data_IF_584566336141
#
_entry.id   IF_584566336141
#
_cell.length_a   1.000
_cell.length_b   1.000
_cell.length_c   1.000
_cell.angle_alpha   90.00
_cell.angle_beta   90.00
_cell.angle_gamma   90.00
#
_symmetry.space_group_name_H-M   'P 1'
#
loop_
_entity.id
_entity.type
_entity.pdbx_description
1 polymer ?
#
# COMPACT_ATOMS: atom_id res chain seq x y z
N UNK A 1 -17.65 -53.35 -42.78
CA UNK A 1 -17.68 -51.73 -42.51
C UNK A 1 -17.97 -51.35 -41.43
N UNK A 2 -18.81 -52.53 -40.91
CA UNK A 2 -19.95 -51.74 -39.55
C UNK A 2 -19.25 -52.35 -37.98
N UNK A 3 -18.43 -53.37 -37.79
CA UNK A 3 -18.16 -53.52 -37.07
C UNK A 3 -17.35 -52.25 -36.18
N UNK A 4 -16.72 -51.75 -36.93
CA UNK A 4 -15.62 -50.67 -36.43
C UNK A 4 -16.57 -49.68 -35.63
N UNK A 5 -17.44 -49.50 -36.95
CA UNK A 5 -18.59 -48.19 -36.47
C UNK A 5 -19.17 -48.04 -35.27
N UNK A 6 -19.86 -49.52 -35.03
CA UNK A 6 -20.37 -50.00 -34.02
C UNK A 6 -19.55 -50.34 -32.73
N UNK A 7 -18.33 -50.47 -32.89
CA UNK A 7 -17.29 -50.72 -31.64
C UNK A 7 -17.08 -49.01 -31.22
N UNK A 8 -16.49 -47.84 -32.39
CA UNK A 8 -16.41 -46.63 -31.68
C UNK A 8 -17.55 -45.84 -31.22
N UNK A 9 -19.03 -46.58 -32.08
CA UNK A 9 -20.46 -45.87 -31.53
C UNK A 9 -20.47 -46.35 -30.18
N UNK A 10 -20.54 -47.88 -29.82
CA UNK A 10 -20.63 -48.21 -28.53
C UNK A 10 -19.84 -47.55 -27.41
N UNK A 11 -18.25 -47.66 -27.70
CA UNK A 11 -17.42 -47.41 -26.33
C UNK A 11 -17.04 -45.73 -26.66
N UNK A 12 -17.49 -44.88 -27.21
CA UNK A 12 -17.55 -43.35 -27.42
C UNK A 12 -17.95 -42.88 -26.04
N UNK A 13 -18.83 -43.34 -25.38
CA UNK A 13 -18.81 -42.88 -24.10
C UNK A 13 -17.52 -43.16 -22.62
N UNK A 14 -16.54 -43.68 -23.52
CA UNK A 14 -15.75 -44.28 -22.43
C UNK A 14 -13.93 -43.31 -23.16
N UNK A 15 -14.17 -43.12 -24.52
CA UNK A 15 -13.58 -42.57 -24.47
C UNK A 15 -13.84 -40.76 -24.47
N UNK A 16 -14.95 -40.15 -23.68
CA UNK A 16 -14.76 -39.04 -23.47
C UNK A 16 -14.87 -38.70 -22.30
N UNK A 17 -14.49 -39.86 -21.48
CA UNK A 17 -14.89 -39.34 -19.97
C UNK A 17 -13.78 -38.80 -19.46
N UNK A 18 -12.08 -39.10 -19.90
CA UNK A 18 -11.34 -37.98 -20.02
C UNK A 18 -11.08 -36.87 -20.28
N UNK A 19 -11.79 -36.41 -21.20
CA UNK A 19 -11.76 -34.91 -21.49
C UNK A 19 -12.95 -34.44 -21.06
N UNK A 20 -14.11 -34.89 -20.42
CA UNK A 20 -15.22 -33.94 -19.77
C UNK A 20 -14.33 -34.48 -18.12
N UNK A 21 -13.99 -35.26 -17.25
CA UNK A 21 -13.16 -35.19 -15.97
C UNK A 21 -11.72 -34.31 -16.26
N UNK A 22 -10.98 -33.61 -17.37
CA UNK A 22 -9.89 -32.87 -17.59
C UNK A 22 -10.84 -31.37 -17.57
N UNK A 23 -11.78 -30.80 -18.44
CA UNK A 23 -12.81 -29.57 -18.38
C UNK A 23 -12.97 -29.61 -17.28
N UNK A 24 -14.02 -30.25 -16.49
CA UNK A 24 -14.46 -30.26 -15.24
C UNK A 24 -13.58 -29.87 -13.68
N UNK A 25 -12.55 -30.73 -13.99
CA UNK A 25 -11.08 -29.91 -13.14
C UNK A 25 -10.78 -28.77 -13.63
N UNK A 26 -9.73 -28.45 -14.30
CA UNK A 26 -9.92 -26.96 -15.09
C UNK A 26 -11.01 -26.28 -15.03
N UNK A 27 -12.30 -26.17 -15.47
CA UNK A 27 -13.30 -25.27 -14.87
C UNK A 27 -13.02 -24.80 -13.42
N UNK A 28 -13.27 -26.51 -12.32
CA UNK A 28 -13.25 -26.12 -11.33
C UNK A 28 -12.86 -25.16 -10.15
N UNK A 29 -10.92 -25.91 -11.04
CA UNK A 29 -9.78 -24.80 -10.49
C UNK A 29 -9.68 -23.24 -10.78
N UNK A 30 -9.93 -23.11 -12.06
CA UNK A 30 -10.00 -21.58 -12.33
C UNK A 30 -11.43 -20.88 -11.63
N UNK A 31 -12.38 -21.36 -11.44
CA UNK A 31 -13.52 -20.77 -10.46
C UNK A 31 -13.09 -20.73 -8.91
N UNK A 32 -12.51 -21.97 -8.50
CA UNK A 32 -12.05 -21.76 -6.86
C UNK A 32 -10.69 -20.56 -7.03
N UNK A 33 -10.18 -20.37 -7.97
CA UNK A 33 -8.58 -19.51 -8.16
C UNK A 33 -9.57 -18.39 -7.78
N UNK A 34 -10.60 -17.95 -8.69
CA UNK A 34 -11.26 -16.53 -9.32
C UNK A 34 -12.08 -16.27 -7.61
N UNK A 35 -12.37 -17.10 -6.79
CA UNK A 35 -13.12 -17.12 -5.72
C UNK A 35 -12.55 -16.77 -4.88
N UNK A 36 -11.13 -17.10 -4.51
CA UNK A 36 -10.28 -16.87 -3.49
C UNK A 36 -9.79 -15.08 -3.13
N UNK A 37 -10.07 -14.67 -4.54
CA UNK A 37 -9.64 -13.22 -5.19
C UNK A 37 -10.44 -12.13 -4.82
N UNK A 38 -11.98 -12.63 -4.80
CA UNK A 38 -12.94 -11.76 -5.19
C UNK A 38 -14.32 -12.45 -4.67
N UNK A 39 -15.16 -11.37 -4.22
CA UNK A 39 -15.35 -10.12 -3.98
C UNK A 39 -14.05 -9.66 -3.27
N UNK A 40 -14.03 -8.02 -3.36
CA UNK A 40 -12.73 -7.80 -2.60
C UNK A 40 -13.79 -7.30 -1.28
N UNK A 41 -15.12 -6.88 -1.32
CA UNK A 41 -16.07 -6.30 -0.49
C UNK A 41 -16.94 -7.70 -0.40
N UNK A 42 -17.76 -7.82 1.27
CA UNK A 42 -17.92 -8.40 1.39
C UNK A 42 -19.95 -8.93 1.01
N UNK A 43 -20.17 -9.24 -0.07
CA UNK A 43 -21.38 -9.55 -0.74
C UNK A 43 -22.27 -10.08 0.11
N UNK A 44 -23.66 -9.85 0.79
CA UNK A 44 -24.26 -10.62 1.29
C UNK A 44 -25.39 -10.04 2.50
N UNK A 45 -26.16 -10.82 3.22
CA UNK A 45 -26.79 -10.35 4.22
C UNK A 45 -26.57 -11.73 5.06
N UNK A 46 -25.90 -10.99 6.42
CA UNK A 46 -25.60 -11.67 7.57
C UNK A 46 -26.46 -12.67 8.03
N UNK A 47 -26.17 -14.19 7.93
CA UNK A 47 -24.81 -14.19 8.37
C UNK A 47 -24.92 -15.16 6.61
N UNK A 48 -25.53 -14.72 5.71
CA UNK A 48 -25.13 -15.74 4.34
C UNK A 48 -24.61 -14.50 3.52
N UNK A 49 -23.56 -14.78 3.10
CA UNK A 49 -22.61 -13.47 2.21
C UNK A 49 -21.44 -14.00 1.81
N UNK A 50 -20.41 -13.79 0.88
CA UNK A 50 -19.47 -14.26 0.73
C UNK A 50 -18.63 -13.27 0.03
N UNK A 51 -17.23 -13.43 0.70
CA UNK A 51 -16.66 -12.91 0.38
C UNK A 51 -14.73 -13.09 0.02
N UNK A 52 -13.68 -13.12 -1.10
CA UNK A 52 -12.63 -13.57 -1.38
C UNK A 52 -11.90 -13.85 -0.07
N UNK A 53 -10.86 -14.92 0.13
CA UNK A 53 -10.37 -15.21 1.29
C UNK A 53 -8.98 -14.06 1.61
N UNK A 54 -9.01 -13.99 0.20
CA UNK A 54 -7.33 -12.84 -0.06
C UNK A 54 -7.87 -11.83 0.85
N UNK A 55 -9.10 -11.06 0.08
CA UNK A 55 -9.56 -9.22 0.91
C UNK A 55 -9.37 -9.88 2.62
N UNK A 56 -10.80 -11.01 2.56
CA UNK A 56 -11.08 -10.90 4.17
C UNK A 56 -10.24 -11.04 5.14
N UNK A 57 -8.71 -11.37 4.90
CA UNK A 57 -7.88 -11.76 5.78
C UNK A 57 -6.55 -10.57 5.20
N UNK A 58 -6.88 -9.56 4.41
CA UNK A 58 -5.74 -8.82 3.61
C UNK A 58 -5.10 -8.00 4.80
N UNK A 59 -5.63 -7.91 6.36
CA UNK A 59 -4.79 -7.42 7.41
C UNK A 59 -3.96 -7.75 8.11
N UNK A 60 -4.23 -9.62 7.71
CA UNK A 60 -3.07 -10.41 8.48
C UNK A 60 -2.13 -10.59 7.48
N UNK A 61 -2.29 -11.00 6.27
CA UNK A 61 -1.36 -10.64 5.28
C UNK A 61 -0.65 -9.65 5.03
N UNK A 62 -0.91 -8.64 4.69
CA UNK A 62 -0.40 -7.26 4.76
C UNK A 62 0.68 -7.29 5.65
N UNK A 63 -0.02 -7.52 7.37
CA UNK A 63 0.95 -7.42 8.67
C UNK A 63 2.04 -8.51 7.84
N UNK A 64 2.00 -9.97 7.79
CA UNK A 64 3.12 -10.81 7.51
C UNK A 64 4.09 -10.42 5.99
N UNK A 65 3.71 -9.87 5.42
CA UNK A 65 4.27 -9.10 3.97
C UNK A 65 5.01 -8.06 4.31
N UNK A 66 4.46 -7.11 4.62
CA UNK A 66 5.32 -6.15 6.33
C UNK A 66 6.07 -6.39 6.67
N UNK A 67 6.06 -7.23 7.64
CA UNK A 67 7.11 -7.85 8.51
C UNK A 67 7.97 -8.66 8.13
N UNK A 68 8.40 -9.37 6.76
CA UNK A 68 8.66 -10.31 6.17
C UNK A 68 10.19 -9.19 5.30
N UNK A 69 9.36 -7.80 4.93
CA UNK A 69 10.00 -7.09 4.23
C UNK A 69 10.99 -6.18 5.24
N UNK A 70 10.26 -5.42 5.86
CA UNK A 70 10.88 -4.42 6.99
C UNK A 70 12.03 -5.54 7.95
N UNK A 71 12.31 -6.85 8.40
CA UNK A 71 13.13 -7.60 8.87
C UNK A 71 14.06 -8.08 7.77
N UNK A 72 14.18 -8.23 6.86
CA UNK A 72 14.70 -9.25 5.75
C UNK A 72 15.06 -7.54 4.94
N UNK A 73 15.09 -6.84 4.40
CA UNK A 73 15.67 -5.70 3.12
C UNK A 73 15.28 -4.38 3.24
N UNK A 74 14.24 -3.93 4.33
CA UNK A 74 15.11 -2.44 4.20
C UNK A 74 14.82 -1.46 5.64
N UNK A 75 15.85 -1.14 5.82
CA UNK A 75 16.06 -0.50 7.23
C UNK A 75 15.19 1.05 7.39
N UNK A 76 14.64 1.85 7.53
CA UNK A 76 14.13 3.10 8.07
C UNK A 76 14.96 3.97 7.55
N UNK A 77 16.13 3.40 8.24
CA UNK A 77 17.31 4.64 8.04
C UNK A 77 17.94 4.52 6.66
N UNK A 78 17.81 3.83 6.32
CA UNK A 78 18.27 3.97 4.71
C UNK A 78 17.22 4.42 3.74
N UNK A 79 15.88 3.81 4.23
CA UNK A 79 15.17 4.86 3.27
C UNK A 79 15.58 6.51 3.51
N UNK A 80 15.17 6.65 4.67
CA UNK A 80 15.73 8.21 5.47
C UNK A 80 17.26 9.24 4.67
N UNK A 81 17.72 8.12 4.77
CA UNK A 81 19.06 8.41 4.33
C UNK A 81 19.45 8.77 2.73
N UNK A 82 18.25 8.14 1.67
CA UNK A 82 18.29 8.31 0.28
C UNK A 82 17.06 9.99 0.20
N UNK A 83 16.59 10.31 1.42
CA UNK A 83 15.79 11.44 0.75
C UNK A 83 17.38 12.98 0.95
N UNK A 84 16.40 13.40 -0.08
CA UNK A 84 17.81 14.36 -0.20
C UNK A 84 17.45 15.48 0.74
N UNK A 85 18.05 16.47 2.29
CA UNK A 85 17.29 17.36 2.78
C UNK A 85 17.00 18.75 1.92
N UNK A 86 17.62 18.73 0.67
CA UNK A 86 17.46 20.02 -0.06
C UNK A 86 15.93 20.17 -0.50
N UNK A 87 15.48 18.80 -0.66
CA UNK A 87 14.19 18.82 -1.98
C UNK A 87 13.20 18.69 -0.74
N UNK A 88 13.69 18.50 0.15
CA UNK A 88 12.54 18.33 1.84
C UNK A 88 12.41 19.88 2.10
N UNK A 89 13.92 20.65 1.92
CA UNK A 89 13.75 22.09 2.27
C UNK A 89 12.80 22.77 1.46
N UNK A 90 13.07 22.13 -0.04
CA UNK A 90 12.03 23.11 -0.99
C UNK A 90 10.61 23.11 -0.91
N UNK A 91 10.15 21.89 -0.30
CA UNK A 91 8.45 21.56 -0.19
C UNK A 91 7.94 21.89 1.08
N UNK A 92 8.86 21.80 1.83
CA UNK A 92 8.23 22.19 3.22
C UNK A 92 8.34 23.87 3.76
N UNK A 93 9.74 24.10 3.10
CA UNK A 93 9.82 25.91 3.52
C UNK A 93 8.89 26.36 3.53
N UNK A 94 8.00 26.65 1.93
CA UNK A 94 6.44 27.57 2.20
C UNK A 94 5.67 27.63 3.55
N UNK A 95 5.34 26.31 4.02
CA UNK A 95 4.63 25.75 4.84
C UNK A 95 5.22 26.74 6.05
N UNK A 96 6.62 26.33 6.32
CA UNK A 96 7.31 26.55 7.65
C UNK A 96 6.61 27.85 7.43
N UNK A 97 7.59 28.66 6.52
CA UNK A 97 7.52 30.39 6.42
C UNK A 97 5.67 30.70 6.69
N UNK A 98 4.88 30.13 6.60
CA UNK A 98 3.23 30.61 6.76
C UNK A 98 3.43 30.28 7.77
N UNK A 99 3.54 29.53 8.97
CA UNK A 99 3.65 28.89 9.98
C UNK A 99 4.50 30.22 11.22
N UNK A 100 5.84 29.98 10.41
CA UNK A 100 6.46 30.80 11.46
C UNK A 100 5.90 32.18 11.40
N UNK A 101 5.47 33.18 10.16
CA UNK A 101 4.43 34.23 10.08
C UNK A 101 3.61 34.16 11.15
N UNK A 102 2.60 33.62 10.96
CA UNK A 102 1.67 33.32 11.95
C UNK A 102 1.91 32.97 13.42
N UNK A 103 2.81 32.39 13.99
CA UNK A 103 3.36 32.31 15.50
C UNK A 103 4.09 33.55 15.71
N UNK A 104 4.97 34.09 14.97
CA UNK A 104 5.43 35.38 15.11
C UNK A 104 4.60 36.22 15.38
N UNK A 105 3.53 36.50 14.94
CA UNK A 105 2.45 37.63 15.08
C UNK A 105 1.58 37.08 16.26
N UNK A 106 1.33 35.82 16.75
CA UNK A 106 0.56 35.86 17.76
C UNK A 106 1.30 35.85 18.72
N UNK A 107 2.72 35.30 19.14
CA UNK A 107 3.51 35.35 20.03
C UNK A 107 3.53 37.14 20.37
N UNK A 108 3.65 38.34 19.32
CA UNK A 108 4.14 39.44 19.48
C UNK A 108 2.79 40.14 19.70
N UNK A 109 1.81 39.82 19.53
CA UNK A 109 0.66 40.10 20.28
C UNK A 109 0.02 39.59 21.64
N UNK A 110 0.21 38.33 21.75
CA UNK A 110 0.51 38.25 23.09
C UNK A 110 1.24 39.01 24.07
N UNK A 111 2.52 38.52 24.04
CA UNK A 111 3.62 39.37 24.96
C UNK A 111 4.35 40.81 24.65
N UNK A 112 3.71 41.73 23.43
CA UNK A 112 4.41 42.35 23.04
C UNK A 112 3.30 43.32 22.28
N UNK A 113 2.09 43.53 22.48
CA UNK A 113 1.10 44.11 21.79
C UNK A 113 1.35 44.90 21.90
N UNK A 114 1.48 46.52 22.32
CA UNK A 114 1.60 47.18 22.28
C UNK A 114 2.50 48.03 21.70
N UNK A 115 3.95 47.47 21.00
CA UNK A 115 5.41 47.33 20.31
C UNK A 115 4.99 47.23 19.32
N UNK A 116 4.20 46.07 19.15
CA UNK A 116 3.82 45.12 17.76
C UNK A 116 2.75 45.80 17.22
N UNK A 117 1.35 46.63 17.71
CA UNK A 117 0.08 47.28 16.93
C UNK A 117 1.39 48.52 16.20
N UNK A 118 2.13 49.58 17.42
CA UNK A 118 2.57 50.52 16.97
C UNK A 118 3.91 50.45 15.90
N UNK A 119 3.96 49.18 15.88
CA UNK A 119 4.93 49.19 14.63
C UNK A 119 5.00 49.37 12.96
N UNK A 120 5.41 50.48 12.16
CA UNK A 120 4.96 50.23 10.96
C UNK A 120 4.67 48.77 10.46
N UNK A 121 4.19 48.70 9.10
CA UNK A 121 4.41 47.39 8.72
C UNK A 121 5.25 47.09 7.88
N UNK A 122 6.45 47.95 7.55
CA UNK A 122 7.57 47.87 6.90
C UNK A 122 8.59 47.17 8.55
N UNK A 123 8.66 47.68 9.21
CA UNK A 123 9.21 47.13 10.54
C UNK A 123 8.65 45.95 10.75
N UNK A 124 7.37 45.53 10.72
CA UNK A 124 6.77 44.05 11.38
C UNK A 124 7.24 42.87 9.84
N UNK A 125 7.45 43.67 8.82
CA UNK A 125 8.25 42.15 7.88
C UNK A 125 9.69 42.36 7.99
N UNK A 126 10.29 43.25 8.36
CA UNK A 126 11.42 43.10 8.35
C UNK A 126 11.78 42.10 9.72
N UNK A 127 11.09 41.98 10.52
CA UNK A 127 11.11 41.05 12.32
C UNK A 127 10.90 39.76 11.26
N UNK A 128 9.73 39.62 10.64
CA UNK A 128 9.68 37.86 10.10
C UNK A 128 10.47 37.98 9.20
N UNK A 129 11.27 38.95 8.36
CA UNK A 129 11.85 38.59 7.20
C UNK A 129 13.31 37.80 7.99
N UNK A 130 13.81 38.21 8.83
CA UNK A 130 15.26 38.19 9.97
C UNK A 130 14.83 36.53 10.51
N UNK A 131 13.81 36.07 11.21
CA UNK A 131 13.01 34.66 11.50
C UNK A 131 13.26 33.85 10.70
N UNK A 132 12.46 34.51 9.01
CA UNK A 132 12.51 33.39 8.02
C UNK A 132 13.70 33.12 7.51
N UNK A 133 14.88 33.85 7.75
CA UNK A 133 16.72 33.92 7.25
C UNK A 133 16.84 32.72 7.69
N UNK A 134 16.28 32.22 9.50
CA UNK A 134 17.07 31.41 10.14
C UNK A 134 16.08 29.79 9.83
N UNK A 135 15.24 30.05 9.10
CA UNK A 135 14.56 29.00 8.80
C UNK A 135 15.08 27.77 7.99
N UNK A 136 15.96 27.72 6.97
CA UNK A 136 16.79 27.02 6.27
C UNK A 136 17.69 26.09 7.15
N UNK A 137 18.32 27.08 8.10
CA UNK A 137 18.93 26.77 8.99
C UNK A 137 18.45 25.48 10.25
N UNK A 138 17.46 25.74 10.72
CA UNK A 138 16.52 24.96 11.81
C UNK A 138 16.11 24.14 10.95
N UNK A 139 15.72 23.71 10.17
CA UNK A 139 15.30 22.67 8.88
C UNK A 139 15.90 21.82 8.84
N UNK A 140 17.54 22.09 8.73
CA UNK A 140 18.63 21.35 8.32
C UNK A 140 18.83 20.72 9.63
N UNK A 141 18.75 21.03 10.80
CA UNK A 141 18.89 20.88 12.57
C UNK A 141 18.22 20.09 12.63
N UNK A 142 16.77 19.97 12.22
CA UNK A 142 16.06 19.15 12.19
C UNK A 142 15.98 17.95 11.62
N UNK A 143 16.40 17.93 10.37
CA UNK A 143 16.18 17.01 9.51
C UNK A 143 17.73 16.17 10.14
N UNK A 144 19.05 16.55 10.63
CA UNK A 144 19.79 15.82 10.99
C UNK A 144 19.62 15.09 12.38
N UNK A 145 18.84 15.50 13.67
CA UNK A 145 17.73 15.03 14.68
C UNK A 145 16.58 13.99 14.16
N UNK A 146 15.92 14.06 13.04
CA UNK A 146 15.22 13.03 12.76
C UNK A 146 15.81 12.11 11.86
N UNK A 147 17.18 12.23 11.09
CA UNK A 147 18.11 10.78 10.67
C UNK A 147 18.37 9.95 11.90
N UNK A 148 19.20 10.76 13.20
CA UNK A 148 19.44 9.86 14.19
C UNK A 148 18.02 9.19 14.78
N UNK A 149 17.24 9.93 15.26
CA UNK A 149 16.12 9.59 15.58
C UNK A 149 15.06 8.83 15.23
N UNK A 150 15.41 8.28 13.64
CA UNK A 150 13.83 8.22 12.28
C UNK A 150 13.27 6.61 12.86
N UNK A 151 13.84 6.13 14.05
CA UNK A 151 12.66 5.02 14.24
C UNK A 151 12.10 4.85 15.52
N UNK A 152 12.24 6.07 16.02
CA UNK A 152 11.11 6.85 17.50
C UNK A 152 10.46 7.66 16.11
N UNK A 153 10.24 8.25 15.54
CA UNK A 153 9.56 9.60 14.52
C UNK A 153 8.70 8.93 13.78
N UNK A 154 9.21 7.62 12.83
CA UNK A 154 8.59 6.94 12.23
C UNK A 154 8.62 5.61 12.18
N UNK A 155 7.08 4.73 12.42
CA UNK A 155 7.21 3.59 11.81
C UNK A 155 6.68 3.21 10.71
N UNK A 156 7.81 2.80 10.18
CA UNK A 156 7.31 2.29 8.25
C UNK A 156 6.23 1.49 8.57
N UNK A 157 6.40 0.01 9.46
CA UNK A 157 5.71 -1.13 9.10
C UNK A 157 4.43 -0.34 9.42
N UNK A 158 3.69 -0.07 10.57
CA UNK A 158 2.13 0.53 10.98
C UNK A 158 1.41 1.57 9.59
N UNK A 159 2.87 2.32 9.18
CA UNK A 159 2.04 3.25 7.73
C UNK A 159 1.73 2.16 6.43
N UNK A 160 3.14 1.26 6.28
CA UNK A 160 3.03 0.18 4.94
C UNK A 160 1.66 -0.42 5.19
N UNK A 161 1.25 -0.63 6.64
CA UNK A 161 0.11 -1.71 6.44
C UNK A 161 -1.05 -1.12 6.75
N UNK A 162 -1.17 0.30 7.08
CA UNK A 162 -2.37 1.01 7.11
C UNK A 162 -2.27 1.42 5.64
N UNK A 163 -1.24 1.50 4.37
CA UNK A 163 -2.08 2.10 3.65
C UNK A 163 -2.07 0.72 2.65
N UNK A 164 -1.82 -0.62 3.33
CA UNK A 164 -2.23 -1.55 1.90
C UNK A 164 -3.60 -2.48 2.80
N UNK A 165 -3.98 -1.71 3.77
CA UNK A 165 -5.36 -1.68 4.47
C UNK A 165 -6.67 -1.09 3.70
N UNK A 166 -6.17 0.48 3.55
CA UNK A 166 -7.34 1.49 2.44
C UNK A 166 -7.17 0.95 1.24
N UNK A 167 -6.45 0.30 0.91
CA UNK A 167 -6.66 -0.36 -0.16
C UNK A 167 -6.38 -1.89 -0.75
N UNK A 168 -7.70 -2.74 -0.37
CA UNK A 168 -7.27 -3.58 -0.62
C UNK A 168 -7.29 -4.33 -1.89
N UNK A 169 -7.51 -3.64 -3.03
CA UNK A 169 -7.39 -4.10 -4.20
C UNK A 169 -6.11 -4.05 -4.45
N UNK A 170 -5.07 -3.20 -4.40
CA UNK A 170 -3.57 -3.09 -3.92
C UNK A 170 -2.71 -4.36 -3.46
N UNK A 171 -3.25 -5.22 -2.39
CA UNK A 171 -3.05 -6.41 -1.52
C UNK A 171 -3.39 -7.58 -2.96
N UNK A 172 -4.66 -7.47 -3.12
CA UNK A 172 -5.18 -8.53 -4.31
C UNK A 172 -4.26 -8.35 -5.20
N UNK A 173 -3.98 -7.67 -5.76
CA UNK A 173 -2.81 -7.07 -7.34
C UNK A 173 -1.43 -7.61 -6.79
N UNK A 174 -0.76 -7.13 -5.78
CA UNK A 174 0.36 -8.17 -4.97
C UNK A 174 0.29 -9.27 -4.83
N UNK A 175 -0.66 -10.41 -4.97
CA UNK A 175 -1.03 -11.65 -4.86
C UNK A 175 -0.74 -12.06 -5.91
N UNK A 176 -1.60 -11.45 -6.59
CA UNK A 176 -2.05 -11.81 -8.29
C UNK A 176 -1.00 -11.92 -9.07
N UNK A 177 -0.02 -10.96 -9.22
CA UNK A 177 1.21 -10.44 -9.84
C UNK A 177 2.31 -11.34 -9.47
N UNK A 178 2.52 -11.88 -7.64
CA UNK A 178 3.42 -12.86 -7.74
C UNK A 178 3.33 -14.06 -7.72
N UNK A 179 2.08 -14.64 -8.06
CA UNK A 179 1.60 -16.15 -7.93
C UNK A 179 0.96 -16.49 -9.58
N UNK A 180 0.93 -15.20 -10.41
CA UNK A 180 0.60 -15.59 -11.39
C UNK A 180 0.43 -16.88 -12.72
N UNK A 181 2.25 -17.68 -12.19
CA UNK A 181 3.03 -18.26 -12.57
C UNK A 181 2.06 -19.64 -12.03
N UNK A 182 2.44 -19.79 -10.52
CA UNK A 182 1.41 -20.80 -10.02
C UNK A 182 0.31 -21.42 -10.31
N UNK A 183 -0.42 -20.07 -10.59
CA UNK A 183 -2.16 -20.05 -10.12
C UNK A 183 -2.32 -20.59 -12.17
N UNK A 184 -1.64 -20.69 -12.63
CA UNK A 184 -2.07 -21.42 -14.03
C UNK A 184 -1.22 -22.41 -14.13
N UNK A 185 0.16 -22.71 -13.05
CA UNK A 185 -0.49 -24.12 -12.93
C UNK A 185 -1.55 -24.86 -12.72
N UNK A 186 -1.76 -24.66 -11.59
CA UNK A 186 -2.87 -25.08 -10.66
C UNK A 186 -4.13 -25.13 -11.60
N UNK A 187 -4.55 -23.74 -12.71
CA UNK A 187 -5.52 -24.53 -13.61
C UNK A 187 -5.08 -25.26 -14.24
N UNK A 188 -4.15 -25.27 -15.28
CA UNK A 188 -3.57 -26.46 -16.13
C UNK A 188 -3.29 -27.97 -15.18
N UNK A 189 -2.81 -28.08 -14.21
CA UNK A 189 -2.83 -29.13 -13.73
C UNK A 189 -4.72 -29.45 -13.61
N UNK A 190 -5.50 -28.59 -13.37
CA UNK A 190 -6.73 -29.54 -13.17
C UNK A 190 -7.08 -30.38 -14.15
N UNK A 191 -6.31 -29.63 -15.51
CA UNK A 191 -6.78 -30.68 -17.02
C UNK A 191 -6.20 -32.11 -16.77
N UNK A 192 -4.90 -32.50 -16.03
CA UNK A 192 -4.35 -33.06 -16.35
C UNK A 192 -4.72 -34.22 -15.03
N UNK A 193 -5.25 -33.81 -14.19
CA UNK A 193 -5.54 -34.87 -12.67
C UNK A 193 -7.16 -35.08 -12.40
N UNK A 194 -8.11 -34.16 -13.24
CA UNK A 194 -9.58 -34.02 -13.56
C UNK A 194 -9.76 -35.32 -13.99
#
# INVERSE_FOLDING_TARGET
MDIFLDFFLNNYPYLIIPFISGFVGWFTNVIALKMTFYPLEYIGIRPFGWQGIIPSKATKMAKISVDMMTSKLVSVTDVFSRLSPERIEEEIQPAIRAMAKQITNEVMEAQASVLWNSLPDKSKKSVIRIIEAELPRVIKELMEDIKINIEDILDIKSLAISALMEDKALINHIFLSVGNKEFKFIEHSGFYFG
#
